data_IF_619353644652
#
_entry.id   IF_619353644652
#
_cell.length_a   1.000
_cell.length_b   1.000
_cell.length_c   1.000
_cell.angle_alpha   90.00
_cell.angle_beta   90.00
_cell.angle_gamma   90.00
#
_symmetry.space_group_name_H-M   'P 1'
#
loop_
_entity.id
_entity.type
_entity.pdbx_description
1 polymer ?
#
# COMPACT_ATOMS: atom_id res chain seq x y z
N UNK A 1 17.63 -15.41 5.39
CA UNK A 1 15.91 -15.00 4.76
C UNK A 1 14.53 -16.16 4.38
N UNK A 2 15.33 -17.53 3.51
CA UNK A 2 14.57 -18.29 3.55
C UNK A 2 13.92 -19.07 4.49
N UNK A 3 14.72 -18.87 5.74
CA UNK A 3 14.27 -19.46 7.08
C UNK A 3 13.16 -18.48 7.49
N UNK A 4 13.59 -17.43 7.70
CA UNK A 4 12.31 -16.40 8.01
C UNK A 4 11.50 -16.40 7.25
N UNK A 5 11.13 -16.73 6.04
CA UNK A 5 9.84 -16.88 5.09
C UNK A 5 9.12 -18.23 5.41
N UNK A 6 10.17 -19.68 5.61
CA UNK A 6 9.69 -20.91 5.93
C UNK A 6 9.24 -20.43 7.90
N UNK A 7 9.59 -19.71 8.01
CA UNK A 7 9.09 -19.36 9.77
C UNK A 7 7.61 -18.74 9.53
N UNK A 8 7.33 -17.71 8.27
CA UNK A 8 5.95 -17.81 8.42
C UNK A 8 6.18 -15.72 9.01
N UNK A 9 7.76 -15.26 8.95
CA UNK A 9 7.88 -13.97 9.28
C UNK A 9 8.03 -12.62 8.09
N UNK A 10 8.30 -13.41 6.86
CA UNK A 10 8.65 -12.99 5.89
C UNK A 10 7.20 -13.51 4.74
N UNK A 11 6.49 -12.62 4.07
CA UNK A 11 6.44 -12.96 2.92
C UNK A 11 7.19 -12.77 1.33
N UNK A 12 7.25 -13.88 0.57
CA UNK A 12 7.80 -12.99 -0.82
C UNK A 12 6.78 -12.48 -2.02
N UNK A 13 7.69 -11.14 -2.36
CA UNK A 13 7.13 -10.86 -3.76
C UNK A 13 7.91 -11.37 -4.62
N UNK A 14 7.36 -11.40 -6.14
CA UNK A 14 7.52 -11.84 -7.15
C UNK A 14 7.35 -11.16 -7.86
N UNK A 15 7.99 -10.62 -9.15
CA UNK A 15 7.54 -10.07 -10.65
C UNK A 15 7.53 -11.02 -11.59
N UNK A 16 7.30 -10.66 -13.08
CA UNK A 16 7.57 -11.40 -14.10
C UNK A 16 9.57 -11.35 -14.38
N UNK A 17 10.11 -9.98 -13.99
CA UNK A 17 11.06 -10.26 -14.32
C UNK A 17 12.20 -10.53 -13.33
N UNK A 18 11.58 -11.60 -12.04
CA UNK A 18 12.13 -12.15 -10.65
C UNK A 18 12.47 -12.87 -11.60
N UNK A 19 13.81 -13.53 -11.13
CA UNK A 19 14.59 -14.22 -11.26
C UNK A 19 14.35 -15.76 -10.42
N UNK A 20 13.80 -15.42 -9.18
CA UNK A 20 14.27 -16.48 -7.84
C UNK A 20 12.76 -17.06 -7.90
N UNK A 21 12.59 -18.25 -7.53
CA UNK A 21 11.62 -19.19 -6.97
C UNK A 21 11.12 -18.93 -6.04
N UNK A 22 10.10 -19.06 -5.94
CA UNK A 22 9.29 -18.92 -5.10
C UNK A 22 9.64 -20.29 -3.92
N UNK A 23 9.77 -19.59 -2.54
CA UNK A 23 9.65 -20.68 -1.70
C UNK A 23 8.11 -21.40 -1.27
N UNK A 24 8.28 -22.48 -1.39
CA UNK A 24 7.02 -23.47 -1.66
C UNK A 24 6.31 -23.56 -0.27
N UNK A 25 6.58 -23.43 0.85
CA UNK A 25 6.23 -23.10 2.20
C UNK A 25 6.05 -21.52 2.62
N UNK A 26 6.33 -20.21 1.62
CA UNK A 26 6.04 -19.16 2.26
C UNK A 26 4.36 -18.61 1.54
N UNK A 27 4.19 -17.83 2.24
CA UNK A 27 3.30 -16.55 1.74
C UNK A 27 3.48 -15.91 0.88
N UNK A 28 2.87 -15.62 -0.10
CA UNK A 28 3.79 -14.58 -1.71
C UNK A 28 2.87 -13.17 -2.05
N UNK A 29 3.02 -12.63 -2.89
CA UNK A 29 1.63 -11.66 -3.46
C UNK A 29 2.80 -11.66 -5.03
N UNK A 30 2.05 -11.28 -6.09
CA UNK A 30 2.69 -11.04 -7.10
C UNK A 30 2.80 -9.32 -7.76
N UNK A 31 4.03 -8.48 -7.78
CA UNK A 31 3.92 -7.43 -8.63
C UNK A 31 3.95 -8.01 -9.66
N UNK A 32 3.58 -6.31 -10.07
CA UNK A 32 3.11 -6.53 -12.10
C UNK A 32 4.27 -5.60 -12.37
N UNK A 33 5.21 -5.35 -11.72
CA UNK A 33 6.75 -4.44 -11.85
C UNK A 33 6.51 -3.15 -12.87
N UNK A 34 5.73 -2.39 -13.27
CA UNK A 34 5.28 -1.44 -13.68
C UNK A 34 6.43 0.14 -13.46
N UNK A 35 6.24 0.06 -12.15
CA UNK A 35 7.21 1.03 -11.36
C UNK A 35 8.72 0.45 -11.88
N UNK A 36 9.00 -0.53 -12.30
CA UNK A 36 10.31 -0.54 -12.12
C UNK A 36 10.70 -1.35 -13.76
N UNK A 37 9.92 -0.62 -14.65
CA UNK A 37 9.66 -0.61 -16.26
C UNK A 37 9.83 -2.40 -16.74
N UNK A 38 9.31 -2.99 -16.08
CA UNK A 38 9.39 -4.49 -16.40
C UNK A 38 8.70 -5.23 -16.46
N UNK A 39 7.14 -4.39 -16.80
CA UNK A 39 6.00 -5.07 -16.94
C UNK A 39 6.08 -5.46 -18.60
N UNK A 40 5.61 -7.05 -18.64
CA UNK A 40 5.87 -7.84 -20.18
C UNK A 40 4.56 -7.72 -21.45
N UNK A 41 3.42 -6.69 -20.42
CA UNK A 41 2.15 -6.78 -21.41
C UNK A 41 1.64 -7.77 -20.55
N UNK A 42 0.07 -7.04 -20.52
CA UNK A 42 -1.09 -7.69 -19.92
C UNK A 42 -1.16 -9.58 -20.46
N UNK A 43 -1.28 -9.87 -22.04
CA UNK A 43 -1.05 -11.66 -22.20
C UNK A 43 0.18 -12.37 -21.60
N UNK A 44 1.70 -11.94 -21.44
CA UNK A 44 2.48 -12.29 -20.58
C UNK A 44 2.21 -12.33 -19.18
N UNK A 45 2.07 -11.02 -18.55
CA UNK A 45 1.50 -11.29 -17.28
C UNK A 45 0.41 -12.23 -17.25
N UNK A 46 -0.52 -12.12 -17.78
CA UNK A 46 -1.63 -13.57 -17.44
C UNK A 46 -0.74 -14.83 -17.33
N UNK A 47 -0.16 -15.15 -18.46
CA UNK A 47 1.16 -16.12 -18.47
C UNK A 47 1.84 -17.08 -17.80
N UNK A 48 2.58 -15.42 -17.24
CA UNK A 48 3.24 -16.09 -16.04
C UNK A 48 2.34 -16.35 -14.56
N UNK A 49 1.20 -15.31 -14.70
CA UNK A 49 0.61 -15.64 -13.10
C UNK A 49 0.26 -17.07 -13.40
N UNK A 50 -0.19 -17.81 -14.74
CA UNK A 50 -0.79 -19.47 -14.76
C UNK A 50 0.39 -19.92 -13.88
N UNK A 51 1.50 -19.90 -14.25
CA UNK A 51 3.23 -20.54 -13.35
C UNK A 51 2.87 -20.49 -11.93
N UNK A 52 2.53 -19.72 -11.47
CA UNK A 52 2.52 -19.29 -10.27
C UNK A 52 1.50 -20.37 -9.18
N UNK A 53 1.97 -20.75 -8.06
CA UNK A 53 1.02 -21.34 -7.11
C UNK A 53 -0.43 -20.79 -7.53
N UNK A 54 -1.26 -21.91 -6.61
CA UNK A 54 -2.45 -21.48 -6.36
C UNK A 54 -2.82 -20.42 -5.35
N UNK A 55 -4.26 -19.98 -5.13
CA UNK A 55 -4.15 -19.16 -3.83
C UNK A 55 -4.22 -18.98 -2.76
N UNK A 56 -3.83 -20.50 -2.30
CA UNK A 56 -3.91 -20.70 -0.87
C UNK A 56 -3.14 -20.26 -0.25
N UNK A 57 -1.66 -19.55 -0.86
CA UNK A 57 -0.69 -18.84 -0.29
C UNK A 57 -0.21 -17.50 -0.33
N UNK A 58 -1.39 -17.61 -2.00
CA UNK A 58 -1.32 -16.10 -2.42
C UNK A 58 -2.05 -15.11 -1.61
N UNK A 59 -1.63 -13.45 -0.95
CA UNK A 59 -1.86 -12.30 -0.46
C UNK A 59 -2.64 -11.98 -1.58
N UNK A 60 -2.30 -11.57 -2.94
CA UNK A 60 -2.85 -10.85 -3.41
C UNK A 60 -2.03 -10.85 -5.26
N UNK A 61 -2.45 -10.48 -6.80
CA UNK A 61 -1.65 -9.92 -7.72
C UNK A 61 -2.31 -8.69 -8.05
N UNK A 62 -1.23 -7.96 -8.32
CA UNK A 62 -1.74 -7.23 -8.49
C UNK A 62 -1.92 -6.22 -10.17
N UNK A 63 -3.36 -5.55 -10.42
CA UNK A 63 -3.49 -5.19 -11.45
C UNK A 63 -2.79 -4.00 -12.06
N UNK A 64 -2.37 -4.22 -13.41
CA UNK A 64 -1.37 -3.18 -14.13
C UNK A 64 -1.98 -1.62 -13.86
N UNK A 65 -1.29 -0.60 -13.40
CA UNK A 65 -1.52 0.71 -13.11
C UNK A 65 -0.82 1.98 -13.89
N UNK A 66 -0.99 3.10 -13.60
CA UNK A 66 -0.09 3.94 -14.43
C UNK A 66 0.35 4.91 -13.04
N UNK A 67 1.72 4.90 -13.19
CA UNK A 67 2.04 5.45 -11.81
C UNK A 67 2.37 6.98 -11.48
N UNK A 68 1.98 7.63 -10.44
CA UNK A 68 0.99 8.96 -9.99
C UNK A 68 -0.08 9.55 -10.71
N UNK A 69 -0.91 8.54 -11.30
CA UNK A 69 -2.03 8.84 -11.62
C UNK A 69 -3.20 7.91 -11.50
N UNK A 70 -4.07 8.30 -10.31
CA UNK A 70 -5.09 7.27 -9.85
C UNK A 70 -6.31 6.80 -10.71
N UNK A 71 -7.09 7.85 -11.87
CA UNK A 71 -7.90 7.86 -12.68
C UNK A 71 -7.49 7.18 -13.82
N UNK A 72 -6.26 7.28 -14.23
CA UNK A 72 -5.29 6.67 -15.50
C UNK A 72 -5.23 4.64 -14.88
N UNK A 73 -4.74 4.75 -13.95
CA UNK A 73 -4.69 3.62 -13.08
C UNK A 73 -6.12 3.13 -12.99
N UNK A 74 -7.22 3.45 -12.58
CA UNK A 74 -8.12 2.69 -12.89
C UNK A 74 -8.78 2.62 -14.06
N UNK A 75 -8.69 3.21 -15.10
CA UNK A 75 -9.09 2.81 -16.69
C UNK A 75 -8.05 1.42 -17.10
N UNK A 76 -6.67 1.56 -16.69
CA UNK A 76 -5.91 0.63 -17.07
C UNK A 76 -5.87 -0.93 -16.44
N UNK A 77 -6.71 -0.70 -15.25
CA UNK A 77 -6.72 -2.29 -14.08
C UNK A 77 -8.50 -2.94 -14.28
N UNK A 78 -8.82 -1.92 -14.92
CA UNK A 78 -10.07 -1.97 -14.86
C UNK A 78 -10.53 -3.26 -15.82
N UNK A 79 -9.51 -3.94 -17.43
CA UNK A 79 -10.15 -4.76 -17.29
C UNK A 79 -9.34 -5.98 -17.00
N UNK A 80 -8.26 -6.07 -15.94
CA UNK A 80 -7.11 -7.07 -15.69
C UNK A 80 -7.83 -7.39 -14.22
N UNK A 81 -8.69 -6.50 -13.60
CA UNK A 81 -9.12 -7.14 -12.18
C UNK A 81 -10.23 -8.35 -12.69
N UNK A 82 -10.97 -8.31 -13.28
CA UNK A 82 -11.92 -9.36 -13.64
C UNK A 82 -11.05 -10.82 -14.01
N UNK A 83 -9.88 -10.55 -14.98
CA UNK A 83 -8.76 -11.16 -15.47
C UNK A 83 -7.88 -12.17 -14.43
N UNK A 84 -7.38 -11.48 -13.68
CA UNK A 84 -6.68 -12.12 -12.49
C UNK A 84 -7.52 -12.47 -11.71
N UNK A 85 -8.95 -12.35 -11.31
CA UNK A 85 -9.81 -12.59 -10.37
C UNK A 85 -10.23 -14.45 -11.13
N UNK A 86 -11.01 -14.46 -12.73
CA UNK A 86 -10.48 -15.79 -13.52
C UNK A 86 -9.79 -16.32 -13.19
N UNK A 87 -8.36 -16.17 -13.47
CA UNK A 87 -7.29 -17.13 -12.92
C UNK A 87 -7.13 -17.58 -11.72
N UNK A 88 -8.17 -17.12 -10.81
CA UNK A 88 -8.21 -17.78 -9.64
C UNK A 88 -7.47 -16.89 -8.34
N UNK A 89 -6.53 -15.63 -8.24
CA UNK A 89 -6.00 -14.97 -7.82
C UNK A 89 -6.74 -14.15 -6.84
N UNK A 90 -6.70 -13.82 -6.02
CA UNK A 90 -6.96 -12.12 -5.05
C UNK A 90 -6.25 -11.31 -5.51
N UNK A 91 -7.24 -10.18 -6.31
CA UNK A 91 -7.02 -8.73 -7.22
C UNK A 91 -6.49 -7.86 -6.12
N UNK A 92 -5.54 -6.79 -6.61
CA UNK A 92 -4.96 -6.15 -5.76
C UNK A 92 -5.03 -4.75 -7.12
N UNK A 93 -5.65 -3.71 -6.22
CA UNK A 93 -5.09 -2.24 -7.30
C UNK A 93 -4.44 -1.00 -6.18
N UNK A 94 -3.41 -1.14 -7.33
CA UNK A 94 -2.65 0.37 -7.19
C UNK A 94 -3.55 1.70 -6.47
N UNK A 95 -3.16 2.17 -5.49
CA UNK A 95 -3.68 3.41 -5.16
C UNK A 95 -2.75 4.34 -5.46
N UNK A 96 -2.68 5.21 -6.23
CA UNK A 96 -1.89 6.25 -6.95
C UNK A 96 -2.38 7.45 -6.35
N UNK A 97 -1.22 8.87 -6.67
CA UNK A 97 -1.72 9.95 -6.57
C UNK A 97 -3.26 10.75 -7.18
N UNK A 98 -3.71 11.46 -6.37
CA UNK A 98 -5.42 11.40 -6.94
C UNK A 98 -5.97 10.54 -6.12
N UNK A 99 -5.98 9.72 -5.49
CA UNK A 99 -7.12 8.60 -4.83
C UNK A 99 -7.40 8.89 -4.19
N UNK A 100 -9.13 8.84 -3.74
CA UNK A 100 -9.81 8.86 -2.55
C UNK A 100 -10.46 7.54 -2.30
N UNK A 101 -11.06 7.50 -1.41
CA UNK A 101 -11.66 5.87 -0.58
C UNK A 101 -13.11 5.95 -1.40
N UNK A 102 -13.36 7.03 -1.70
CA UNK A 102 -14.84 6.91 -2.67
C UNK A 102 -14.44 6.24 -4.31
N UNK A 103 -13.37 6.28 -4.68
CA UNK A 103 -12.73 6.08 -6.36
C UNK A 103 -12.54 4.77 -6.16
N UNK A 104 -12.23 4.00 -5.31
CA UNK A 104 -11.89 2.88 -4.87
C UNK A 104 -12.74 1.75 -5.28
N UNK A 105 -12.75 0.72 -6.08
CA UNK A 105 -13.84 -0.43 -6.72
C UNK A 105 -13.87 -1.29 -5.25
N UNK A 106 -14.52 -0.99 -4.37
CA UNK A 106 -14.25 -2.11 -3.05
C UNK A 106 -14.64 -3.61 -3.75
N UNK A 107 -15.96 -3.51 -4.51
CA UNK A 107 -16.53 -5.37 -4.42
C UNK A 107 -15.68 -5.90 -5.38
N UNK A 108 -14.80 -5.11 -6.33
CA UNK A 108 -13.94 -5.89 -7.53
C UNK A 108 -12.60 -6.55 -7.01
N UNK A 109 -12.14 -5.70 -5.64
CA UNK A 109 -10.64 -6.22 -5.19
C UNK A 109 -10.44 -6.93 -4.09
N UNK A 110 -9.48 -7.31 -3.60
CA UNK A 110 -9.25 -7.96 -2.46
C UNK A 110 -8.44 -7.34 -1.85
N UNK A 111 -7.88 -6.51 -1.88
CA UNK A 111 -6.33 -5.92 -2.03
C UNK A 111 -5.92 -4.50 -2.45
N UNK A 112 -5.58 -3.03 -1.52
CA UNK A 112 -5.26 -2.38 -1.93
C UNK A 112 -4.10 -2.15 -2.08
N UNK A 113 -3.19 -1.66 -2.88
CA UNK A 113 -1.60 -1.28 -2.95
C UNK A 113 -1.21 -0.05 -2.70
N UNK A 114 -0.77 0.75 -1.65
CA UNK A 114 -0.61 2.01 -1.73
C UNK A 114 1.07 2.77 -1.99
N UNK A 115 0.72 2.91 -3.66
CA UNK A 115 1.67 2.84 -4.82
C UNK A 115 2.45 4.17 -4.81
N UNK A 116 1.37 5.50 -4.55
CA UNK A 116 1.82 6.76 -5.46
C UNK A 116 3.21 7.01 -4.64
N UNK A 117 3.43 8.93 -5.37
CA UNK A 117 5.29 8.99 -5.13
C UNK A 117 4.54 10.13 -4.28
N UNK A 118 5.70 11.03 -4.81
CA UNK A 118 5.90 12.21 -3.65
C UNK A 118 5.01 13.40 -4.82
N UNK A 119 4.95 14.13 -4.13
CA UNK A 119 3.95 15.18 -4.67
C UNK A 119 4.09 16.85 -4.21
N UNK A 120 3.90 17.86 -4.82
CA UNK A 120 3.94 18.81 -4.31
C UNK A 120 2.98 19.72 -3.65
N UNK A 121 2.60 19.13 -2.41
CA UNK A 121 0.90 19.45 -1.98
C UNK A 121 0.21 21.26 -2.43
N UNK A 122 1.24 22.28 -2.21
CA UNK A 122 1.05 23.80 -2.53
C UNK A 122 0.16 23.51 -3.92
N UNK A 123 0.73 22.78 -4.87
CA UNK A 123 0.64 23.12 -6.13
C UNK A 123 0.12 22.27 -7.28
N UNK A 124 0.04 20.83 -6.42
CA UNK A 124 -0.85 19.35 -7.08
C UNK A 124 0.11 19.25 -7.86
N UNK A 125 1.85 19.63 -8.25
CA UNK A 125 2.19 19.41 -8.86
C UNK A 125 3.20 17.68 -8.71
N UNK A 126 3.36 17.39 -9.85
CA UNK A 126 3.66 15.28 -9.70
C UNK A 126 4.71 15.43 -10.67
N UNK A 127 6.39 14.94 -9.97
CA UNK A 127 7.52 14.60 -10.77
C UNK A 127 7.03 13.35 -11.59
N UNK A 128 7.74 13.31 -12.96
CA UNK A 128 7.60 12.05 -13.96
C UNK A 128 8.78 11.11 -12.98
N UNK A 129 8.85 10.03 -12.93
CA UNK A 129 9.38 8.99 -12.28
C UNK A 129 10.90 9.26 -12.39
N UNK A 130 11.11 9.17 -14.21
CA UNK A 130 12.22 9.22 -14.51
C UNK A 130 13.06 10.31 -13.79
N UNK A 131 12.89 10.83 -12.97
CA UNK A 131 13.67 12.09 -12.16
C UNK A 131 13.83 12.27 -10.75
N UNK A 132 13.23 11.17 -9.87
CA UNK A 132 13.39 10.85 -9.15
C UNK A 132 14.61 10.27 -8.47
N UNK A 133 15.19 10.73 -7.41
CA UNK A 133 14.54 11.83 -5.78
C UNK A 133 14.76 13.15 -6.68
N UNK A 134 13.86 13.83 -5.69
CA UNK A 134 13.92 15.18 -6.07
C UNK A 134 13.71 16.08 -5.12
N UNK A 135 14.17 17.20 -4.57
CA UNK A 135 13.99 17.82 -3.46
C UNK A 135 13.00 19.00 -3.34
N UNK A 136 12.62 19.37 -4.54
CA UNK A 136 11.44 20.16 -4.21
C UNK A 136 10.89 20.00 -5.97
N UNK A 137 9.39 20.70 -5.92
CA UNK A 137 8.94 21.25 -7.13
C UNK A 137 9.40 22.52 -8.20
N UNK A 138 9.27 22.58 -9.38
CA UNK A 138 9.70 23.71 -9.70
C UNK A 138 9.36 25.08 -9.23
N UNK A 139 7.90 25.76 -8.31
CA UNK A 139 7.82 26.40 -7.78
C UNK A 139 8.91 26.98 -6.54
N UNK A 140 10.09 25.80 -6.14
CA UNK A 140 10.76 25.62 -4.92
C UNK A 140 10.17 25.02 -3.74
N UNK A 141 8.77 24.61 -3.87
CA UNK A 141 8.19 23.37 -2.29
C UNK A 141 8.83 22.44 -2.43
N UNK A 142 8.81 22.13 -1.23
CA UNK A 142 9.22 20.82 -0.73
C UNK A 142 8.55 19.95 -1.33
N UNK A 143 8.30 18.86 -1.80
CA UNK A 143 8.05 17.55 -1.97
C UNK A 143 7.32 16.55 -0.42
N UNK A 144 5.95 16.35 -0.57
CA UNK A 144 5.65 15.11 0.38
C UNK A 144 5.27 13.55 -0.19
N UNK A 145 5.34 12.89 0.29
CA UNK A 145 4.94 11.59 -0.16
C UNK A 145 3.45 11.07 0.00
N UNK A 146 2.93 11.01 -1.09
CA UNK A 146 1.18 10.91 -1.01
C UNK A 146 1.06 9.44 -0.38
N UNK A 147 1.55 8.85 -0.53
CA UNK A 147 0.95 7.31 0.17
C UNK A 147 1.40 7.51 1.96
N UNK A 148 2.06 8.39 2.20
CA UNK A 148 1.53 8.57 4.09
C UNK A 148 0.52 10.11 4.38
N UNK A 149 -0.07 10.33 3.38
CA UNK A 149 -0.90 11.48 3.04
C UNK A 149 -1.84 11.15 3.84
N UNK A 150 -2.67 12.18 4.69
CA UNK A 150 -4.27 11.67 5.03
C UNK A 150 -5.15 11.05 4.41
N UNK A 151 -5.01 11.33 3.10
CA UNK A 151 -5.88 10.31 2.13
C UNK A 151 -5.74 8.65 1.97
N UNK A 152 -4.16 8.54 2.01
CA UNK A 152 -4.05 7.41 1.88
C UNK A 152 -4.03 7.14 3.47
N UNK A 153 -3.79 7.32 4.53
CA UNK A 153 -4.49 6.74 5.56
C UNK A 153 -5.92 6.51 5.64
N UNK A 154 -6.53 7.41 4.90
CA UNK A 154 -8.26 7.46 4.86
C UNK A 154 -8.35 6.04 3.93
N UNK A 155 -7.37 6.08 2.89
CA UNK A 155 -7.73 4.54 2.03
C UNK A 155 -7.57 3.36 2.69
N UNK A 156 -6.46 3.46 3.51
CA UNK A 156 -6.36 2.43 4.43
C UNK A 156 -7.32 1.81 5.33
N UNK A 157 -7.85 2.99 6.49
CA UNK A 157 -8.69 2.68 6.98
C UNK A 157 -9.99 1.70 5.86
N UNK A 158 -10.26 2.59 5.45
CA UNK A 158 -12.03 2.29 4.77
C UNK A 158 -11.15 0.83 3.69
N UNK A 159 -10.13 0.43 3.65
CA UNK A 159 -9.42 -0.98 2.85
C UNK A 159 -10.12 -1.80 4.18
N UNK A 160 -9.56 -1.28 5.66
CA UNK A 160 -9.83 -2.47 6.66
C UNK A 160 -11.12 -2.64 7.04
N UNK A 161 -12.30 -1.70 6.81
CA UNK A 161 -13.57 -1.54 7.06
C UNK A 161 -14.48 -2.52 5.78
N UNK A 162 -14.02 -2.57 4.84
CA UNK A 162 -14.41 -3.86 3.95
C UNK A 162 -13.56 -5.01 3.90
N UNK A 163 -13.09 -5.25 4.98
CA UNK A 163 -12.40 -6.81 4.80
C UNK A 163 -10.84 -6.72 3.95
N UNK A 164 -10.72 -5.63 3.53
CA UNK A 164 -9.76 -5.82 2.57
C UNK A 164 -7.93 -5.79 3.17
N UNK A 165 -7.04 -6.77 2.37
CA UNK A 165 -5.92 -6.50 2.70
C UNK A 165 -5.01 -5.33 1.83
N UNK A 166 -4.42 -4.29 2.94
CA UNK A 166 -3.63 -2.98 2.58
C UNK A 166 -2.44 -3.43 2.59
N UNK A 167 -1.54 -3.22 1.44
CA UNK A 167 0.07 -3.60 1.10
C UNK A 167 0.55 -1.90 1.17
N UNK A 168 2.02 -1.56 1.43
CA UNK A 168 2.45 -0.49 1.39
C UNK A 168 3.82 -0.34 0.14
N UNK A 169 3.90 0.02 -0.73
CA UNK A 169 5.12 -0.06 -1.60
C UNK A 169 6.01 0.30 -1.22
N UNK A 170 7.32 0.46 -1.68
CA UNK A 170 8.75 0.51 -1.53
C UNK A 170 8.90 1.24 0.46
N UNK A 171 8.83 0.25 1.14
CA UNK A 171 9.22 0.57 2.57
C UNK A 171 10.75 0.05 2.54
N UNK A 172 11.29 1.30 2.52
CA UNK A 172 13.25 1.31 3.02
C UNK A 172 13.69 1.26 3.75
N UNK A 173 13.46 2.25 5.17
CA UNK A 173 13.73 2.52 6.05
C UNK A 173 12.57 2.52 7.07
N UNK A 174 13.01 2.22 8.52
CA UNK A 174 12.60 2.12 9.85
C UNK A 174 11.19 3.00 9.44
N UNK A 175 11.37 4.30 9.40
CA UNK A 175 10.17 5.37 9.39
C UNK A 175 9.04 4.74 8.72
N UNK A 176 9.26 4.29 7.51
CA UNK A 176 8.27 4.12 6.57
C UNK A 176 7.87 2.90 7.77
N UNK A 177 8.55 1.73 7.72
CA UNK A 177 7.80 0.52 8.36
C UNK A 177 6.78 0.98 9.04
N UNK A 178 7.45 2.03 10.27
CA UNK A 178 6.17 2.74 11.45
C UNK A 178 5.16 3.20 11.04
N UNK A 179 5.50 3.81 9.79
CA UNK A 179 4.22 4.48 9.23
C UNK A 179 2.87 2.94 8.59
N UNK A 180 3.78 2.19 7.75
CA UNK A 180 3.16 1.14 7.29
C UNK A 180 2.15 0.70 8.41
N UNK A 181 2.53 0.47 9.57
CA UNK A 181 2.23 -0.39 10.95
C UNK A 181 1.21 0.80 11.76
N UNK A 182 1.61 2.30 11.30
CA UNK A 182 0.63 2.68 12.03
C UNK A 182 -0.60 3.11 11.23
N UNK A 183 -1.09 2.94 10.23
CA UNK A 183 -1.60 3.08 9.33
C UNK A 183 -2.88 1.38 9.18
N UNK A 184 -2.14 1.09 9.52
CA UNK A 184 -2.89 -0.67 10.14
C UNK A 184 -2.86 -1.39 8.36
N UNK A 185 -1.55 -1.47 7.35
CA UNK A 185 -0.76 -2.34 6.55
C UNK A 185 -0.63 -3.34 7.11
N UNK A 186 -1.28 -4.57 6.09
CA UNK A 186 -0.95 -5.82 6.95
C UNK A 186 0.31 -6.63 6.08
N UNK A 187 0.82 -5.75 4.71
CA UNK A 187 2.35 -6.54 4.51
C UNK A 187 2.93 -5.03 3.63
N UNK A 188 4.29 -4.80 3.42
CA UNK A 188 5.17 -3.83 3.16
C UNK A 188 6.43 -4.80 2.10
N UNK A 189 6.52 -4.09 0.94
CA UNK A 189 7.66 -4.03 0.09
C UNK A 189 8.29 -3.43 0.39
N UNK A 190 9.95 -3.36 -0.09
CA UNK A 190 11.32 -3.32 -0.19
C UNK A 190 12.34 -3.27 -0.84
N UNK A 191 13.15 -2.99 -1.58
CA UNK A 191 14.31 -3.20 -1.78
C UNK A 191 15.39 -3.31 -0.65
N UNK A 192 15.11 -2.98 1.00
CA UNK A 192 16.26 -2.94 1.74
C UNK A 192 16.92 -4.27 1.87
N UNK A 193 16.00 -5.50 2.19
CA UNK A 193 16.94 -6.58 1.78
C UNK A 193 17.87 -7.00 0.67
N UNK A 194 17.48 -6.17 -0.14
CA UNK A 194 18.04 -6.48 -1.55
C UNK A 194 20.03 -6.46 -1.48
N UNK A 195 19.69 -5.46 -0.31
CA UNK A 195 21.14 -5.06 -0.35
C UNK A 195 21.76 -5.56 0.97
N UNK A 196 22.29 -6.31 0.92
CA UNK A 196 23.11 -7.24 2.06
C UNK A 196 21.78 -7.60 2.82
N UNK A 197 21.38 -8.63 2.64
CA UNK A 197 20.13 -9.23 3.19
C UNK A 197 20.57 -9.58 4.48
N UNK A 198 22.02 -10.44 4.66
CA UNK A 198 22.49 -11.43 5.88
C UNK A 198 22.62 -10.11 7.27
N UNK A 199 23.17 -8.51 6.66
CA UNK A 199 23.01 -7.61 7.21
C UNK A 199 21.67 -6.96 8.22
N UNK A 200 20.79 -6.74 7.31
CA UNK A 200 19.97 -5.90 6.74
C UNK A 200 18.73 -6.82 7.40
N UNK A 201 18.67 -8.10 7.26
CA UNK A 201 17.46 -9.27 8.05
C UNK A 201 17.48 -9.02 9.47
N UNK A 202 18.42 -8.76 10.59
CA UNK A 202 18.37 -8.96 11.58
C UNK A 202 17.51 -7.40 12.51
N UNK A 203 18.28 -6.27 11.74
CA UNK A 203 17.69 -4.61 11.70
C UNK A 203 16.35 -4.82 10.73
N UNK A 204 15.58 -5.43 9.96
CA UNK A 204 14.16 -5.18 9.92
C UNK A 204 13.18 -6.36 10.61
N UNK A 205 13.77 -7.41 10.94
CA UNK A 205 13.53 -8.07 12.12
C UNK A 205 12.95 -7.41 13.71
N UNK A 206 13.94 -6.32 13.78
CA UNK A 206 13.79 -5.69 15.02
C UNK A 206 12.63 -4.48 14.77
N UNK A 207 12.22 -3.88 13.41
CA UNK A 207 11.04 -3.28 13.15
C UNK A 207 10.04 -3.56 13.17
N UNK A 208 10.18 -5.00 13.08
CA UNK A 208 8.98 -5.28 12.85
C UNK A 208 8.20 -5.68 14.46
N UNK A 209 9.33 -6.04 15.07
CA UNK A 209 8.25 -6.24 16.63
C UNK A 209 8.09 -5.26 17.11
N UNK A 210 8.57 -3.86 16.86
CA UNK A 210 9.02 -2.58 18.01
C UNK A 210 7.39 -2.18 18.03
N UNK A 211 6.88 -1.43 18.76
CA UNK A 211 5.75 -1.52 19.04
C UNK A 211 5.30 0.00 18.42
N UNK A 212 4.18 0.18 17.68
CA UNK A 212 3.55 1.60 17.33
C UNK A 212 2.93 2.16 18.46
N UNK A 213 3.04 3.18 19.25
CA UNK A 213 2.05 4.13 19.98
C UNK A 213 0.72 4.36 18.52
N UNK A 214 -0.23 3.60 18.77
CA UNK A 214 -1.51 4.30 18.61
C UNK A 214 -1.74 5.62 19.16
N UNK A 215 -1.54 6.77 18.70
CA UNK A 215 -2.03 8.14 18.97
C UNK A 215 -3.29 8.12 19.60
N UNK A 216 -3.66 7.85 20.66
CA UNK A 216 -4.49 8.55 21.50
C UNK A 216 -5.08 9.38 21.33
N UNK A 217 -6.57 9.14 20.08
CA UNK A 217 -7.06 10.66 19.89
C UNK A 217 -7.69 11.17 21.70
N UNK A 218 -6.91 12.24 21.81
CA UNK A 218 -7.81 12.85 23.12
C UNK A 218 -9.00 13.54 22.92
N UNK A 219 -9.82 13.12 23.13
CA UNK A 219 -11.41 13.38 22.70
C UNK A 219 -11.57 14.01 24.06
N UNK A 220 -11.35 15.38 23.60
CA UNK A 220 -12.17 16.36 24.70
C UNK A 220 -13.30 16.67 24.65
N UNK A 221 -14.14 15.89 25.63
CA UNK A 221 -15.65 16.55 25.36
C UNK A 221 -15.84 17.32 25.77
N UNK A 222 -16.45 18.81 25.26
CA UNK A 222 -17.31 19.38 25.94
C UNK A 222 -18.88 19.15 25.90
N UNK A 223 -19.01 19.66 27.48
CA UNK A 223 -20.65 19.83 27.74
C UNK A 223 -20.59 20.92 27.47
N UNK A 224 -21.71 20.89 26.36
CA UNK A 224 -22.82 22.37 26.15
C UNK A 224 -22.90 22.63 27.85
N UNK A 225 -23.04 23.84 28.33
CA UNK A 225 -23.26 24.62 29.36
C UNK A 225 -24.84 25.17 28.38
N UNK A 226 -25.93 24.59 28.38
CA UNK A 226 -26.96 25.78 28.66
C UNK A 226 -28.05 24.67 29.51
N UNK A 227 -28.39 24.36 30.73
CA UNK A 227 -29.92 24.35 30.71
C UNK A 227 -30.35 25.50 31.01
N UNK A 228 -31.36 25.88 30.94
CA UNK A 228 -31.86 27.02 31.30
C UNK A 228 -32.80 26.95 32.39
N UNK A 229 -32.53 28.27 33.43
CA UNK A 229 -33.18 28.28 34.68
C UNK A 229 -34.85 28.19 34.49
N UNK A 230 -35.19 27.39 35.03
CA UNK A 230 -36.63 26.93 35.69
C UNK A 230 -36.87 27.36 37.30
N UNK A 231 -37.78 28.65 37.29
CA UNK A 231 -38.48 28.65 38.69
C UNK A 231 -37.44 29.06 39.84
N UNK A 232 -37.89 30.65 39.87
CA UNK A 232 -38.01 31.44 40.85
C UNK A 232 -39.56 31.55 41.16
N UNK A 233 -40.43 30.83 42.26
CA UNK A 233 -41.45 31.47 42.92
C UNK A 233 -41.54 32.95 43.70
N UNK A 234 -42.35 33.78 43.28
CA UNK A 234 -42.88 34.52 43.96
C UNK A 234 -44.24 34.71 44.33
N UNK A 235 -45.12 34.64 45.35
CA UNK A 235 -46.38 34.89 46.07
C UNK A 235 -47.00 35.63 45.24
#
# INVERSE_FOLDING_TARGET
MREAMRNGLLDQITTPASQNLLEPDAAWCADNGIYSQAYPGDGQYLRWLSTLPGPARCRFAVAPDVVADHNATLERSWPMLRRIREAGLPVALCAQNGATPDDLPWDYIDAVFLAGIVECVPCGWVPSVAYLPLDGCPNGHQLAEWKTSDIAWRIAAEAKAHGKWVHMGRVNTRNRMLKAKAMGCDSADGTYLAFGPDQNLPSLLSWLCEPVERAAVQMDLFADAATPALLGEVA
#
